data_IF_210844043317
#
_entry.id   IF_210844043317
#
_cell.length_a   1.000
_cell.length_b   1.000
_cell.length_c   1.000
_cell.angle_alpha   90.00
_cell.angle_beta   90.00
_cell.angle_gamma   90.00
#
_symmetry.space_group_name_H-M   'P 1'
#
loop_
_entity.id
_entity.type
_entity.pdbx_description
1 polymer ?
#
# COMPACT_ATOMS: atom_id res chain seq x y z
N UNK A 1 -12.42 17.19 6.53
CA UNK A 1 -13.00 16.31 5.48
C UNK A 1 -13.78 15.56 5.42
N UNK A 2 -15.50 15.24 5.72
CA UNK A 2 -16.29 14.30 5.63
C UNK A 2 -16.47 13.21 4.51
N UNK A 3 -15.79 11.39 4.62
CA UNK A 3 -15.99 10.48 4.51
C UNK A 3 -16.96 9.60 4.91
N UNK A 4 -17.76 9.25 3.99
CA UNK A 4 -19.04 8.04 4.29
C UNK A 4 -18.45 7.03 3.61
N UNK A 5 -18.73 5.83 4.03
CA UNK A 5 -18.33 4.46 3.57
C UNK A 5 -19.25 3.48 3.07
N UNK A 6 -19.24 3.06 1.81
CA UNK A 6 -20.60 2.70 1.00
C UNK A 6 -20.57 0.85 2.49
N UNK A 7 -21.91 0.21 2.58
CA UNK A 7 -22.23 -1.21 3.21
C UNK A 7 -21.47 -2.01 2.77
N UNK A 8 -20.76 -1.30 1.25
CA UNK A 8 -19.94 -2.97 0.55
C UNK A 8 -18.82 -2.76 0.49
N UNK A 9 -17.94 -1.63 0.73
CA UNK A 9 -16.99 -1.75 0.96
C UNK A 9 -16.57 -2.16 2.71
N UNK A 10 -16.02 -3.47 2.54
CA UNK A 10 -15.66 -3.70 3.85
C UNK A 10 -14.04 -3.75 3.95
N UNK A 11 -13.20 -3.17 3.25
CA UNK A 11 -11.78 -2.48 2.94
C UNK A 11 -11.04 -1.51 3.71
N UNK A 12 -12.04 -0.56 3.89
CA UNK A 12 -12.09 0.81 4.85
C UNK A 12 -13.07 0.42 6.47
N UNK A 13 -13.01 -0.58 6.63
CA UNK A 13 -14.04 -0.88 7.93
C UNK A 13 -13.12 -0.34 9.14
N UNK A 14 -12.35 -0.77 9.04
CA UNK A 14 -10.81 -0.03 10.32
C UNK A 14 -9.80 1.55 9.52
N UNK A 15 -10.22 1.78 8.69
CA UNK A 15 -10.04 3.11 8.54
C UNK A 15 -9.73 4.19 9.55
N UNK A 16 -10.68 4.25 10.38
CA UNK A 16 -11.16 5.21 11.25
C UNK A 16 -9.69 4.82 12.20
N UNK A 17 -9.93 3.29 12.89
CA UNK A 17 -9.14 3.10 14.04
C UNK A 17 -7.55 3.14 13.18
N UNK A 18 -7.61 3.54 11.84
CA UNK A 18 -5.43 3.22 11.71
C UNK A 18 -5.16 4.86 11.80
N UNK A 19 -6.56 5.62 11.29
CA UNK A 19 -6.09 7.13 11.46
C UNK A 19 -6.19 7.66 13.05
N UNK A 20 -6.91 6.86 13.87
CA UNK A 20 -6.16 7.27 15.25
C UNK A 20 -5.17 6.53 15.87
N UNK A 21 -4.53 5.43 15.33
CA UNK A 21 -3.36 5.12 15.36
C UNK A 21 -2.07 6.39 15.37
N UNK A 22 -2.55 6.50 14.12
CA UNK A 22 -0.89 7.10 13.38
C UNK A 22 -1.49 8.76 13.97
N UNK A 23 -2.09 9.21 14.32
CA UNK A 23 -2.78 10.47 15.41
C UNK A 23 -2.64 11.27 14.52
N UNK A 24 -2.05 11.60 12.74
CA UNK A 24 -2.12 12.73 12.37
C UNK A 24 -0.48 12.77 11.93
N UNK A 25 0.53 11.53 12.12
CA UNK A 25 1.69 11.16 11.90
C UNK A 25 2.26 10.22 10.66
N UNK A 26 2.10 10.89 9.59
CA UNK A 26 2.12 10.52 8.45
C UNK A 26 0.81 9.55 7.75
N UNK A 27 -0.10 10.21 8.13
CA UNK A 27 -1.52 10.15 7.90
C UNK A 27 -2.49 11.66 8.15
N UNK A 28 -3.54 11.85 7.63
CA UNK A 28 -4.22 12.84 8.02
C UNK A 28 -4.93 12.33 9.67
N UNK A 29 -5.07 13.45 10.13
CA UNK A 29 -5.86 13.43 11.49
C UNK A 29 -7.09 12.76 11.48
N UNK A 30 -7.33 11.83 12.10
CA UNK A 30 -9.02 11.50 12.43
C UNK A 30 -9.70 12.89 13.04
N UNK A 31 -10.62 13.77 13.54
CA UNK A 31 -10.98 14.47 13.88
C UNK A 31 -12.20 13.94 14.16
N UNK A 32 -13.21 12.68 13.80
CA UNK A 32 -14.49 12.62 14.13
C UNK A 32 -14.60 11.22 13.89
N UNK A 33 -15.30 10.33 14.35
CA UNK A 33 -15.93 9.06 13.98
C UNK A 33 -17.02 8.69 14.38
N UNK A 34 -18.27 8.16 13.29
CA UNK A 34 -19.25 7.86 13.28
C UNK A 34 -19.46 6.51 13.01
N UNK A 35 -19.36 5.42 13.98
CA UNK A 35 -18.86 3.62 13.43
C UNK A 35 -20.70 3.37 12.96
N UNK A 36 -21.59 3.72 13.46
CA UNK A 36 -23.27 3.38 12.88
C UNK A 36 -23.19 4.19 11.15
N UNK A 37 -22.97 5.00 10.79
CA UNK A 37 -22.96 5.74 9.79
C UNK A 37 -21.80 5.84 9.05
N UNK A 38 -20.93 4.66 9.50
CA UNK A 38 -19.51 4.18 8.55
C UNK A 38 -18.97 5.54 8.04
N UNK A 39 -19.05 6.95 8.63
CA UNK A 39 -18.65 8.14 8.50
C UNK A 39 -17.30 8.78 9.54
N UNK A 40 -16.35 9.36 8.70
CA UNK A 40 -15.56 9.73 9.61
C UNK A 40 -14.93 11.72 9.14
N UNK A 41 -14.82 12.03 9.78
CA UNK A 41 -14.21 13.43 9.73
C UNK A 41 -12.07 12.96 9.70
N UNK A 42 -12.22 13.83 8.80
CA UNK A 42 -10.19 14.25 8.72
C UNK A 42 -10.41 15.42 8.60
N UNK A 43 -9.06 15.63 8.97
CA UNK A 43 -8.38 17.00 8.23
C UNK A 43 -8.16 16.94 6.82
N UNK A 44 -7.97 18.77 6.65
CA UNK A 44 -7.73 18.77 5.34
C UNK A 44 -6.41 19.20 4.63
N UNK A 45 -5.76 18.45 3.84
CA UNK A 45 -5.15 18.38 3.55
C UNK A 45 -4.80 19.63 2.74
N UNK A 46 -3.66 20.74 2.68
CA UNK A 46 -3.53 21.96 1.63
C UNK A 46 -1.95 22.28 1.73
N UNK A 47 -2.04 22.36 0.20
CA UNK A 47 -3.13 22.50 -1.01
C UNK A 47 -4.05 21.24 -1.24
N UNK A 48 -3.34 20.09 -1.04
CA UNK A 48 -3.82 19.07 -1.28
C UNK A 48 -3.10 17.98 -2.57
N UNK A 49 -2.25 18.76 -3.14
CA UNK A 49 -2.16 17.96 -4.40
C UNK A 49 -1.58 16.42 -4.47
N UNK A 50 -2.11 15.64 -5.29
CA UNK A 50 -1.43 14.29 -4.97
C UNK A 50 0.26 14.50 -5.39
N UNK A 51 1.09 12.96 -5.43
CA UNK A 51 2.17 13.28 -5.31
C UNK A 51 2.68 12.84 -6.54
N UNK A 52 1.44 12.55 -7.99
CA UNK A 52 1.70 11.97 -9.22
C UNK A 52 2.46 13.14 -10.40
N UNK A 53 2.15 14.40 -9.55
CA UNK A 53 2.61 15.51 -10.40
C UNK A 53 4.10 16.30 -10.05
N UNK A 54 4.95 15.26 -9.02
CA UNK A 54 6.11 15.30 -8.33
C UNK A 54 7.36 14.56 -9.39
N UNK A 55 8.38 15.27 -8.95
CA UNK A 55 9.79 14.59 -9.59
C UNK A 55 9.77 13.09 -9.05
N UNK A 56 10.26 12.20 -9.95
CA UNK A 56 9.95 10.40 -9.21
C UNK A 56 11.31 10.61 -8.37
N UNK A 57 12.28 11.47 -8.36
CA UNK A 57 13.42 11.12 -7.06
C UNK A 57 12.87 11.86 -5.95
N UNK A 58 12.40 13.23 -6.21
CA UNK A 58 11.78 13.79 -4.96
C UNK A 58 10.63 12.77 -4.40
N UNK A 59 9.58 12.83 -5.24
CA UNK A 59 8.08 11.51 -5.00
C UNK A 59 8.48 10.56 -4.04
N UNK A 60 9.62 9.79 -4.55
CA UNK A 60 9.93 8.37 -4.27
C UNK A 60 10.59 8.44 -2.58
N UNK A 61 11.36 9.87 -2.36
CA UNK A 61 12.15 10.36 -1.25
C UNK A 61 10.80 10.63 -0.04
N UNK A 62 10.07 10.93 -0.43
CA UNK A 62 8.80 11.77 0.04
C UNK A 62 8.02 10.32 0.57
N UNK A 63 7.70 9.31 -0.25
CA UNK A 63 6.93 8.45 -0.09
C UNK A 63 7.73 7.43 0.96
N UNK A 64 8.94 7.40 1.07
CA UNK A 64 9.76 6.29 2.16
C UNK A 64 10.21 7.48 3.47
N UNK A 65 9.59 8.65 3.37
CA UNK A 65 9.19 8.97 4.87
C UNK A 65 7.85 8.87 5.40
N UNK A 66 7.21 9.16 4.12
CA UNK A 66 5.99 8.77 4.87
C UNK A 66 5.72 7.72 5.05
N UNK A 67 5.97 6.42 4.58
CA UNK A 67 5.85 5.12 4.59
C UNK A 67 6.40 4.91 6.09
N UNK A 68 7.40 5.19 6.14
CA UNK A 68 8.21 4.62 7.82
C UNK A 68 7.49 5.15 8.69
N UNK A 69 7.02 6.19 9.00
CA UNK A 69 6.26 6.81 9.89
C UNK A 69 4.84 6.10 9.49
N UNK A 70 4.49 5.61 9.18
CA UNK A 70 3.06 4.66 9.10
C UNK A 70 3.25 3.02 9.30
N UNK A 71 3.96 2.50 9.49
CA UNK A 71 4.62 1.21 9.55
C UNK A 71 5.26 0.81 11.26
N UNK A 72 3.71 0.88 11.89
CA UNK A 72 4.10 0.59 13.29
C UNK A 72 3.19 -0.70 13.55
N UNK A 73 3.79 -1.28 14.74
CA UNK A 73 3.36 -2.66 15.51
C UNK A 73 1.68 -1.84 15.69
N UNK A 74 1.33 -3.21 15.77
CA UNK A 74 -0.08 -2.85 15.58
C UNK A 74 -0.92 -4.59 16.15
N UNK A 75 -2.27 -4.02 16.33
CA UNK A 75 -3.03 -5.84 16.75
C UNK A 75 -4.56 -5.42 16.09
N UNK A 76 -5.66 -6.02 17.09
CA UNK A 76 -6.84 -5.67 16.70
C UNK A 76 -7.02 -4.39 16.95
N UNK A 77 -7.86 -3.91 16.29
CA UNK A 77 -9.27 -4.82 15.29
C UNK A 77 -8.32 -5.29 14.07
N UNK A 78 -7.01 -4.87 13.07
CA UNK A 78 -6.90 -5.14 11.72
C UNK A 78 -6.79 -6.43 11.67
N UNK A 79 -7.19 -6.65 10.51
CA UNK A 79 -7.42 -7.81 9.86
C UNK A 79 -5.78 -8.38 9.35
N UNK A 80 -5.47 -9.64 9.33
CA UNK A 80 -4.00 -10.25 9.08
C UNK A 80 -4.18 -10.26 7.55
N UNK A 81 -3.17 -10.05 6.95
CA UNK A 81 -2.69 -10.56 5.53
C UNK A 81 -2.76 -11.83 5.24
N UNK A 82 -1.96 -12.70 6.49
CA UNK A 82 -2.00 -14.19 6.40
C UNK A 82 -3.62 -14.66 5.80
N UNK A 83 -4.40 -14.22 6.45
CA UNK A 83 -5.80 -14.89 6.70
C UNK A 83 -6.76 -14.57 4.99
N UNK A 84 -6.12 -13.66 4.42
CA UNK A 84 -6.16 -12.72 3.26
C UNK A 84 -5.64 -13.50 1.59
N UNK A 85 -4.31 -13.67 1.93
CA UNK A 85 -3.61 -13.98 0.46
C UNK A 85 -3.78 -15.24 -0.17
N UNK A 86 -3.60 -16.23 0.67
CA UNK A 86 -4.21 -17.81 0.38
C UNK A 86 -5.31 -17.31 -0.53
N UNK A 87 -6.45 -16.68 -0.21
CA UNK A 87 -7.36 -17.01 -1.02
C UNK A 87 -7.43 -15.66 -2.16
N UNK A 88 -6.71 -15.05 -2.16
CA UNK A 88 -6.69 -14.19 -3.19
C UNK A 88 -5.82 -14.57 -4.48
N UNK A 89 -4.41 -15.41 -4.20
CA UNK A 89 -4.05 -16.23 -4.93
C UNK A 89 -4.26 -17.16 -5.38
N UNK A 90 -5.42 -17.79 -4.84
CA UNK A 90 -6.46 -18.73 -5.46
C UNK A 90 -7.56 -18.76 -6.41
N UNK A 91 -8.43 -17.26 -6.48
CA UNK A 91 -8.92 -16.58 -7.27
C UNK A 91 -8.13 -15.88 -7.95
N UNK A 92 -6.92 -15.66 -8.15
CA UNK A 92 -5.82 -15.54 -9.40
C UNK A 92 -5.75 -16.46 -10.03
N UNK A 93 -5.37 -17.76 -9.72
CA UNK A 93 -5.00 -18.90 -10.65
C UNK A 93 -6.59 -19.28 -11.24
N UNK A 94 -8.19 -19.19 -10.57
CA UNK A 94 -9.19 -20.02 -10.66
C UNK A 94 -9.24 -19.10 -11.97
N UNK A 95 -8.75 -17.55 -11.99
CA UNK A 95 -8.68 -16.84 -13.69
C UNK A 95 -7.53 -17.20 -14.43
N UNK A 96 -6.81 -18.01 -14.09
CA UNK A 96 -5.74 -17.92 -14.98
C UNK A 96 -4.64 -16.34 -15.23
N UNK A 97 -4.27 -15.91 -14.30
CA UNK A 97 -3.42 -15.12 -13.87
C UNK A 97 -2.02 -15.69 -14.02
N UNK A 98 -1.38 -14.95 -14.59
CA UNK A 98 0.01 -15.15 -15.54
C UNK A 98 0.84 -15.42 -14.58
N UNK A 99 0.84 -14.73 -13.12
CA UNK A 99 2.16 -14.74 -12.12
C UNK A 99 1.51 -15.57 -10.98
N UNK A 100 -0.08 -16.01 -11.39
CA UNK A 100 -0.68 -16.74 -10.45
C UNK A 100 0.44 -18.20 -10.02
N UNK A 101 0.73 -18.64 -10.65
CA UNK A 101 1.96 -20.14 -10.17
C UNK A 101 3.26 -19.96 -9.66
N UNK A 102 3.58 -18.75 -9.97
CA UNK A 102 4.83 -18.20 -9.56
C UNK A 102 4.89 -17.42 -7.65
N UNK A 103 3.77 -16.39 -7.89
CA UNK A 103 2.69 -16.13 -7.22
C UNK A 103 3.26 -17.07 -5.38
N UNK A 104 1.95 -17.77 -6.07
CA UNK A 104 1.98 -18.99 -4.95
C UNK A 104 3.41 -19.40 -4.48
N UNK A 105 4.72 -20.09 -5.45
CA UNK A 105 5.70 -20.37 -5.07
C UNK A 105 6.26 -19.77 -4.01
N UNK A 106 6.31 -17.91 -4.38
CA UNK A 106 6.84 -16.60 -3.71
C UNK A 106 6.13 -17.17 -1.99
N UNK A 107 4.82 -16.99 -1.87
CA UNK A 107 4.16 -16.98 -0.81
C UNK A 107 4.02 -17.85 -0.13
N UNK A 108 4.49 -19.49 -0.26
CA UNK A 108 5.04 -20.95 0.40
C UNK A 108 6.84 -20.99 0.63
N UNK A 109 7.01 -20.17 0.15
CA UNK A 109 8.53 -20.16 1.03
C UNK A 109 8.43 -18.60 1.63
N UNK A 110 7.70 -17.59 2.03
CA UNK A 110 8.04 -16.73 3.12
C UNK A 110 7.12 -17.08 4.11
N UNK A 111 7.90 -16.64 5.33
CA UNK A 111 7.15 -16.53 6.74
C UNK A 111 7.20 -15.44 7.17
N UNK A 112 5.65 -15.01 6.97
CA UNK A 112 5.02 -14.13 7.14
C UNK A 112 4.85 -13.63 8.45
N UNK A 113 5.81 -12.97 9.37
CA UNK A 113 6.55 -12.91 10.86
C UNK A 113 5.71 -11.77 11.83
N UNK A 114 6.03 -10.21 10.60
CA UNK A 114 5.77 -9.69 11.38
C UNK A 114 4.13 -8.79 11.16
N UNK A 115 3.77 -8.14 12.31
CA UNK A 115 2.19 -7.60 12.67
C UNK A 115 2.81 -6.12 12.90
N UNK A 116 3.23 -5.91 11.32
CA UNK A 116 2.73 -4.64 11.55
C UNK A 116 1.85 -3.39 10.63
N UNK A 117 0.83 -2.51 11.20
CA UNK A 117 0.11 -1.56 10.46
C UNK A 117 0.76 -1.35 9.26
N UNK A 118 0.36 -2.04 8.21
CA UNK A 118 0.07 -1.50 6.78
C UNK A 118 -0.59 -0.54 6.24
N UNK A 119 -0.33 0.12 5.39
CA UNK A 119 -1.54 0.93 4.40
C UNK A 119 -2.69 0.10 3.88
N UNK A 120 -2.46 -0.34 2.90
CA UNK A 120 -2.96 -1.39 1.92
C UNK A 120 -3.04 -1.29 0.78
N UNK A 121 -3.25 0.06 0.23
CA UNK A 121 -3.36 1.14 -0.74
C UNK A 121 -2.17 2.18 -0.94
N UNK A 122 -0.83 2.27 -0.28
CA UNK A 122 0.45 3.06 -0.23
C UNK A 122 0.73 3.56 -1.88
N UNK A 123 -0.21 4.77 -2.35
CA UNK A 123 0.07 5.01 -3.83
C UNK A 123 0.36 6.77 -3.98
N UNK A 124 1.14 7.26 -4.99
CA UNK A 124 0.99 8.74 -5.58
C UNK A 124 0.02 9.36 -5.23
N UNK A 125 -1.09 8.60 -5.47
CA UNK A 125 -2.83 9.57 -5.04
C UNK A 125 -2.91 9.66 -4.26
N UNK A 126 -2.37 8.77 -3.05
CA UNK A 126 -3.02 8.20 -1.70
C UNK A 126 -2.02 9.22 -1.02
N UNK A 127 -0.94 10.15 -1.18
CA UNK A 127 -0.18 10.81 -0.56
C UNK A 127 -0.25 12.57 -0.87
N UNK A 128 -0.79 13.41 0.07
CA UNK A 128 -1.29 14.69 -0.42
C UNK A 128 -0.50 15.70 0.38
N UNK A 129 -0.04 16.37 -0.27
CA UNK A 129 0.77 17.94 0.48
C UNK A 129 -0.39 18.47 1.42
N UNK A 130 0.34 18.88 1.98
CA UNK A 130 -0.25 19.79 3.63
C UNK A 130 1.14 20.29 3.79
N UNK A 131 1.12 21.78 3.66
CA UNK A 131 2.37 22.97 3.36
C UNK A 131 3.39 22.41 3.29
N UNK A 132 4.15 22.21 4.24
CA UNK A 132 5.73 21.54 3.86
C UNK A 132 5.80 19.86 4.43
N UNK A 133 4.94 19.56 4.30
CA UNK A 133 4.51 17.85 4.78
C UNK A 133 3.54 17.58 3.56
N UNK A 134 4.29 15.37 3.46
CA UNK A 134 2.86 15.17 2.99
C UNK A 134 2.29 13.98 3.78
N UNK A 135 1.12 13.76 3.78
CA UNK A 135 0.22 12.81 4.79
C UNK A 135 -0.50 11.73 3.69
N UNK A 136 -0.66 10.83 3.96
CA UNK A 136 -1.67 9.80 3.35
C UNK A 136 -2.80 9.38 4.00
N UNK A 137 -3.83 9.01 3.02
CA UNK A 137 -4.64 9.41 2.56
C UNK A 137 -5.64 7.64 2.34
N UNK A 138 -7.09 7.67 2.70
CA UNK A 138 -8.01 6.55 2.24
C UNK A 138 -6.78 5.19 2.33
N UNK A 139 -6.52 5.03 3.54
CA UNK A 139 -5.59 3.68 3.49
C UNK A 139 -6.89 2.38 3.85
N UNK A 140 -6.49 1.11 3.57
CA UNK A 140 -7.00 -0.31 3.74
C UNK A 140 -6.42 -1.12 4.55
N UNK A 141 -6.71 -0.46 5.84
CA UNK A 141 -5.21 -0.89 7.14
C UNK A 141 -5.23 -2.54 7.11
N UNK A 142 -4.43 -3.16 6.95
CA UNK A 142 -4.12 -4.14 7.55
C UNK A 142 -3.05 -4.74 8.40
N UNK A 143 -2.68 -5.41 9.41
CA UNK A 143 -2.03 -6.41 9.97
C UNK A 143 -0.68 -7.24 8.64
N UNK A 144 0.43 -6.47 8.69
CA UNK A 144 1.39 -7.16 8.15
C UNK A 144 2.72 -6.74 7.69
N UNK A 145 3.36 -7.27 6.66
CA UNK A 145 4.85 -6.66 6.73
C UNK A 145 4.60 -5.07 6.04
N UNK A 146 6.23 -4.25 6.61
CA UNK A 146 6.12 -3.24 5.44
C UNK A 146 6.04 -3.27 4.06
N UNK A 147 6.69 -4.20 3.51
CA UNK A 147 7.52 -4.83 2.25
C UNK A 147 6.27 -4.75 1.06
N UNK A 148 4.72 -5.28 1.92
CA UNK A 148 3.28 -5.08 1.31
C UNK A 148 3.03 -3.98 0.71
N UNK A 149 3.24 -3.37 1.35
CA UNK A 149 2.67 -1.88 0.67
C UNK A 149 3.46 -1.20 -0.32
N UNK A 150 4.98 -1.78 -0.58
CA UNK A 150 5.86 -1.14 -1.88
C UNK A 150 4.87 -1.79 -2.90
N UNK A 151 4.60 -2.48 -3.05
CA UNK A 151 4.06 -3.02 -4.57
C UNK A 151 3.17 -1.91 -5.14
N UNK A 152 2.03 -1.58 -4.49
CA UNK A 152 1.36 -0.17 -4.69
C UNK A 152 1.51 1.42 -5.70
N UNK A 153 3.17 1.50 -4.46
CA UNK A 153 3.90 2.59 -5.00
C UNK A 153 4.67 2.25 -6.38
N UNK A 154 5.16 0.67 -6.80
CA UNK A 154 5.30 0.06 -7.80
C UNK A 154 4.74 0.61 -9.11
N UNK A 155 3.28 0.09 -8.88
CA UNK A 155 2.43 0.42 -10.22
C UNK A 155 1.83 2.10 -10.58
N UNK A 156 2.28 2.49 -9.59
CA UNK A 156 1.08 4.07 -9.70
C UNK A 156 2.71 5.20 -10.07
N UNK A 157 2.04 6.42 -10.15
CA UNK A 157 0.74 6.48 -10.91
C UNK A 157 0.12 6.15 -12.13
N UNK A 158 -1.17 6.20 -11.50
CA UNK A 158 -1.89 4.94 -12.58
C UNK A 158 -1.89 6.12 -13.86
N UNK A 159 -1.71 5.69 -15.23
CA UNK A 159 -1.45 5.56 -16.68
C UNK A 159 -0.16 6.42 -17.25
N UNK A 160 1.05 5.74 -15.71
CA UNK A 160 2.63 5.82 -16.05
C UNK A 160 2.62 4.51 -16.41
N UNK A 161 4.22 4.32 -17.32
CA UNK A 161 4.48 2.96 -17.99
C UNK A 161 5.18 2.77 -17.10
N UNK A 162 4.73 1.14 -16.06
CA UNK A 162 6.06 0.86 -15.64
C UNK A 162 7.39 0.08 -16.09
N UNK A 163 8.18 1.17 -15.50
CA UNK A 163 9.50 0.84 -16.20
C UNK A 163 10.87 0.20 -15.18
N UNK A 164 11.31 -0.66 -15.86
CA UNK A 164 12.67 -1.43 -15.11
C UNK A 164 13.32 -0.52 -14.38
N UNK A 165 14.27 0.50 -14.69
CA UNK A 165 15.33 1.18 -14.45
C UNK A 165 14.43 1.91 -13.04
N UNK A 166 13.09 2.84 -13.16
CA UNK A 166 12.11 3.61 -12.47
C UNK A 166 11.77 2.45 -10.99
N UNK A 167 11.35 1.22 -11.41
CA UNK A 167 11.25 -0.03 -10.62
C UNK A 167 12.41 -0.02 -9.53
N UNK A 168 13.49 -0.50 -9.80
CA UNK A 168 14.41 -0.65 -9.17
C UNK A 168 15.31 0.91 -8.57
N UNK A 169 15.32 1.22 -8.97
CA UNK A 169 15.33 3.12 -8.41
C UNK A 169 14.81 2.95 -7.05
N UNK A 170 13.34 2.82 -7.07
CA UNK A 170 11.85 2.89 -5.84
C UNK A 170 12.76 1.72 -4.43
N UNK A 171 12.92 1.02 -5.44
CA UNK A 171 12.83 -0.69 -4.57
C UNK A 171 14.15 -0.19 -4.02
N UNK A 172 15.68 0.50 -4.57
CA UNK A 172 16.71 1.07 -3.83
C UNK A 172 16.15 1.74 -2.78
N UNK A 173 15.29 2.88 -2.94
CA UNK A 173 14.59 3.95 -1.64
C UNK A 173 14.54 3.12 -0.54
N UNK A 174 13.70 2.20 -1.01
CA UNK A 174 13.05 1.63 0.06
C UNK A 174 14.07 0.88 0.85
N UNK A 175 14.76 -0.02 0.23
CA UNK A 175 16.08 -0.54 1.00
C UNK A 175 16.64 0.11 1.27
N UNK A 176 17.32 1.18 1.26
CA UNK A 176 18.19 2.11 2.06
C UNK A 176 17.06 2.58 3.33
N UNK A 177 15.85 2.43 3.59
CA UNK A 177 15.32 3.12 4.51
C UNK A 177 15.43 1.93 5.78
N UNK A 178 15.83 0.35 4.93
CA UNK A 178 15.60 -0.81 5.98
C UNK A 178 14.86 -1.77 5.56
N UNK A 179 14.40 -1.69 4.25
CA UNK A 179 13.08 -2.74 3.96
C UNK A 179 13.88 -4.07 2.75
N UNK A 180 13.81 -5.31 3.23
CA UNK A 180 14.56 -6.31 2.90
C UNK A 180 14.08 -6.24 1.42
N UNK A 181 15.01 -6.01 0.67
CA UNK A 181 14.56 -5.91 -1.44
C UNK A 181 14.27 -7.12 -1.43
N UNK A 182 14.72 -8.35 -1.12
CA UNK A 182 14.24 -9.76 -1.88
C UNK A 182 12.78 -9.84 -0.94
N UNK A 183 12.41 -9.41 -0.31
CA UNK A 183 10.52 -9.43 0.16
C UNK A 183 9.96 -8.32 -0.53
N UNK A 184 10.22 -7.12 -0.77
CA UNK A 184 9.81 -6.40 -1.42
C UNK A 184 10.01 -6.92 -3.03
N UNK A 185 10.51 -7.74 -3.10
CA UNK A 185 10.49 -8.10 -4.60
C UNK A 185 9.32 -9.18 -4.99
N UNK A 186 9.15 -10.21 -3.86
CA UNK A 186 8.60 -11.29 -3.37
C UNK A 186 7.10 -10.78 -3.84
N UNK A 187 6.65 -9.67 -2.30
CA UNK A 187 5.72 -8.87 -2.43
C UNK A 187 4.81 -8.18 -3.60
N UNK A 188 5.82 -7.64 -4.62
CA UNK A 188 5.49 -7.22 -6.29
C UNK A 188 4.83 -8.05 -6.69
N UNK A 189 5.46 -9.22 -6.82
CA UNK A 189 5.18 -10.52 -7.56
C UNK A 189 3.74 -11.32 -6.78
N UNK A 190 3.64 -11.07 -5.89
CA UNK A 190 2.90 -11.57 -4.94
C UNK A 190 1.27 -10.99 -5.53
N UNK A 191 1.56 -9.30 -4.54
CA UNK A 191 0.31 -8.48 -5.26
C UNK A 191 0.09 -8.56 -6.57
N UNK A 192 0.96 -8.54 -7.32
CA UNK A 192 0.55 -8.10 -8.60
C UNK A 192 -0.16 -9.46 -9.38
N UNK A 193 -0.12 -10.83 -9.03
CA UNK A 193 -0.81 -11.87 -9.33
C UNK A 193 -2.23 -11.58 -9.13
N UNK A 194 -2.72 -11.07 -8.71
CA UNK A 194 -4.17 -10.60 -8.26
C UNK A 194 -4.63 -9.13 -8.26
N UNK A 195 -3.94 -8.41 -8.85
CA UNK A 195 -4.03 -6.92 -8.52
C UNK A 195 -3.87 -6.73 -10.74
N UNK A 196 -2.50 -6.97 -10.89
CA UNK A 196 -2.45 -6.56 -12.04
C UNK A 196 -3.12 -7.17 -13.15
N UNK A 197 -3.96 -6.52 -13.88
CA UNK A 197 -4.01 -7.50 -15.62
C UNK A 197 -2.83 -6.54 -16.60
N UNK A 198 -2.65 -5.84 -16.30
CA UNK A 198 -1.88 -4.90 -17.00
C UNK A 198 -0.64 -5.70 -18.32
N UNK A 199 -0.56 -5.77 -19.60
CA UNK A 199 0.51 -7.01 -19.66
C UNK A 199 2.40 -6.22 -19.31
N UNK A 200 2.85 -5.01 -18.97
CA UNK A 200 3.65 -4.48 -19.05
C UNK A 200 3.95 -4.85 -17.78
N UNK A 201 3.02 -4.52 -16.85
CA UNK A 201 3.60 -4.42 -15.09
C UNK A 201 4.03 -6.19 -15.15
N UNK A 202 3.27 -6.76 -16.00
CA UNK A 202 3.50 -8.18 -15.77
C UNK A 202 4.89 -8.71 -15.99
N UNK A 203 5.29 -7.76 -17.37
CA UNK A 203 6.47 -8.15 -17.66
C UNK A 203 7.44 -7.40 -16.94
N UNK A 204 7.36 -6.44 -16.62
CA UNK A 204 8.37 -5.79 -14.82
C UNK A 204 8.70 -6.50 -13.94
N UNK A 205 7.23 -6.93 -13.31
CA UNK A 205 7.17 -7.87 -12.28
C UNK A 205 7.85 -9.24 -12.24
N UNK A 206 7.99 -10.13 -13.72
CA UNK A 206 8.41 -11.16 -14.15
C UNK A 206 9.94 -10.93 -13.90
N UNK A 207 10.59 -10.36 -14.58
CA UNK A 207 11.79 -9.76 -14.01
C UNK A 207 12.55 -9.14 -12.89
N UNK A 208 11.54 -9.38 -11.69
CA UNK A 208 12.14 -9.13 -10.34
C UNK A 208 13.10 -9.85 -10.06
N UNK A 209 12.56 -11.01 -10.09
CA UNK A 209 13.05 -12.10 -9.42
C UNK A 209 14.16 -13.57 -10.16
#
# INVERSE_FOLDING_TARGET
MLKVTPVEDDESDEEGDALALWAGDGAVRLLRRDARRRAILVERARPGSDLAGVDEEEATAIAVDVATRLWRPAAAPFRWIGDHVPRWLDNAARRGAPLAPRAQSLYDGLTVGRKTLVHGDFHHHNLLADGARYLAIDPKPMLGEPEFDVYSYLVNPLGSQMRRDVTEARLAAFAAAGLDDRRMRAWAVIRGAYLSSNPQHLEVLRALL
#
